data_IF_984340840913
#
_entry.id   IF_984340840913
#
_cell.length_a   1.000
_cell.length_b   1.000
_cell.length_c   1.000
_cell.angle_alpha   90.00
_cell.angle_beta   90.00
_cell.angle_gamma   90.00
#
_symmetry.space_group_name_H-M   'P 1'
#
loop_
_entity.id
_entity.type
_entity.pdbx_description
1 polymer ?
#
# COMPACT_ATOMS: atom_id res chain seq x y z
N UNK A 1 -22.20 -11.67 0.31
CA UNK A 1 -22.56 -13.05 0.02
C UNK A 1 -22.04 -14.04 0.63
N UNK A 2 -23.01 -14.98 1.46
CA UNK A 2 -21.91 -16.25 1.17
C UNK A 2 -21.79 -17.20 -0.23
N UNK A 3 -20.84 -18.16 0.03
CA UNK A 3 -19.95 -18.70 -0.88
C UNK A 3 -21.26 -20.47 -0.92
N UNK A 4 -21.24 -20.51 -2.33
CA UNK A 4 -22.26 -21.76 -2.60
C UNK A 4 -20.93 -23.12 -2.45
N UNK A 5 -21.34 -24.58 -1.80
CA UNK A 5 -20.92 -25.74 -1.56
C UNK A 5 -19.96 -25.91 -1.81
N UNK A 6 -19.96 -25.88 -3.80
CA UNK A 6 -19.23 -25.96 -4.24
C UNK A 6 -18.09 -24.94 -4.90
N UNK A 7 -18.19 -23.23 -4.92
CA UNK A 7 -17.33 -22.36 -4.84
C UNK A 7 -16.33 -22.85 -3.48
N UNK A 8 -17.09 -23.56 -1.90
CA UNK A 8 -15.97 -23.88 -1.24
C UNK A 8 -14.95 -24.93 -0.72
N UNK A 9 -15.97 -25.92 -1.91
CA UNK A 9 -14.79 -27.27 -1.89
C UNK A 9 -13.62 -26.69 -3.32
N UNK A 10 -13.98 -25.90 -4.30
CA UNK A 10 -13.10 -25.45 -5.15
C UNK A 10 -11.85 -24.62 -4.20
N UNK A 11 -12.46 -23.37 -4.05
CA UNK A 11 -11.05 -22.87 -2.83
C UNK A 11 -10.66 -23.22 -2.15
N UNK A 12 -10.98 -24.60 -1.46
CA UNK A 12 -10.68 -25.58 -0.57
C UNK A 12 -9.16 -26.23 -1.21
N UNK A 13 -9.15 -26.86 -2.40
CA UNK A 13 -8.48 -27.66 -3.36
C UNK A 13 -7.79 -26.34 -4.06
N UNK A 14 -8.30 -25.07 -4.58
CA UNK A 14 -7.25 -23.97 -5.07
C UNK A 14 -6.29 -23.67 -3.97
N UNK A 15 -6.27 -24.10 -2.68
CA UNK A 15 -5.66 -23.47 -1.44
C UNK A 15 -4.65 -24.56 -1.64
N UNK A 16 -5.00 -25.99 -0.89
CA UNK A 16 -4.10 -26.68 -0.94
C UNK A 16 -2.74 -26.73 -2.06
N UNK A 17 -3.23 -27.08 -3.42
CA UNK A 17 -2.26 -26.93 -4.53
C UNK A 17 -1.39 -25.49 -4.60
N UNK A 18 -1.74 -24.51 -3.92
CA UNK A 18 -1.56 -23.55 -3.71
C UNK A 18 -0.03 -23.34 -2.84
N UNK A 19 -0.05 -24.01 -1.72
CA UNK A 19 0.95 -24.76 -0.62
C UNK A 19 1.76 -25.77 -0.99
N UNK A 20 1.77 -26.60 -2.45
CA UNK A 20 2.29 -27.38 -2.42
C UNK A 20 3.68 -27.87 -2.56
N UNK A 21 4.31 -26.95 -2.83
CA UNK A 21 5.77 -26.24 -3.03
C UNK A 21 6.62 -26.62 -1.98
N UNK A 22 6.53 -25.87 -0.64
CA UNK A 22 6.35 -25.49 0.23
C UNK A 22 7.40 -26.52 1.60
N UNK A 23 7.21 -27.35 0.87
CA UNK A 23 8.37 -28.65 1.28
C UNK A 23 8.59 -29.34 0.00
N UNK A 24 9.70 -30.46 0.23
CA UNK A 24 10.15 -31.54 -0.25
C UNK A 24 9.20 -32.53 -0.39
N UNK A 25 8.67 -33.21 0.30
CA UNK A 25 7.59 -34.13 0.45
C UNK A 25 6.11 -34.15 -0.83
N UNK A 26 5.77 -32.36 -0.19
CA UNK A 26 4.50 -31.72 -0.87
C UNK A 26 4.93 -31.61 -2.69
N UNK A 27 6.07 -31.03 -2.61
CA UNK A 27 6.30 -31.16 -4.15
C UNK A 27 6.47 -32.48 -4.72
N UNK A 28 7.20 -33.52 -4.22
CA UNK A 28 7.38 -35.16 -4.68
C UNK A 28 5.67 -35.41 -4.55
N UNK A 29 4.67 -35.15 -4.03
CA UNK A 29 3.61 -35.62 -4.49
C UNK A 29 2.55 -35.25 -5.35
N UNK A 30 3.17 -33.71 -5.40
CA UNK A 30 2.50 -33.33 -6.57
C UNK A 30 3.19 -34.00 -8.04
N UNK A 31 4.35 -34.35 -7.91
CA UNK A 31 5.35 -34.51 -9.35
C UNK A 31 5.14 -35.71 -9.50
N UNK A 32 4.47 -36.56 -8.65
CA UNK A 32 4.18 -38.04 -8.95
C UNK A 32 2.59 -37.96 -10.12
N UNK A 33 2.35 -37.10 -9.69
CA UNK A 33 1.04 -37.05 -10.55
C UNK A 33 0.94 -36.63 -11.81
N UNK A 34 2.50 -35.11 -12.34
CA UNK A 34 2.71 -34.70 -12.87
C UNK A 34 1.80 -35.51 -15.03
N UNK A 35 2.60 -37.16 -14.95
CA UNK A 35 2.09 -37.71 -15.97
C UNK A 35 0.96 -37.79 -16.21
N UNK A 36 -0.14 -38.67 -15.08
CA UNK A 36 -1.48 -38.26 -14.65
C UNK A 36 -2.16 -37.07 -15.07
N UNK A 37 -1.69 -35.91 -14.69
CA UNK A 37 -2.26 -34.73 -14.84
C UNK A 37 -2.45 -34.09 -16.47
N UNK A 38 -1.23 -34.46 -17.41
CA UNK A 38 -1.04 -34.17 -18.41
C UNK A 38 -1.75 -35.42 -19.01
N UNK A 39 -1.99 -36.27 -19.00
CA UNK A 39 -2.83 -37.41 -19.70
C UNK A 39 -3.91 -37.12 -20.73
N UNK A 40 -4.42 -35.91 -20.58
CA UNK A 40 -5.43 -35.36 -21.41
C UNK A 40 -5.19 -34.27 -22.03
N UNK A 41 -5.30 -34.19 -23.58
CA UNK A 41 -5.46 -33.34 -23.96
C UNK A 41 -5.75 -32.12 -23.48
N UNK A 42 -5.17 -30.78 -23.53
CA UNK A 42 -5.08 -29.30 -23.02
C UNK A 42 -4.72 -28.47 -23.72
N UNK A 43 -5.38 -27.14 -23.95
CA UNK A 43 -4.73 -26.01 -24.24
C UNK A 43 -4.51 -24.88 -23.31
N UNK A 44 -3.27 -24.25 -23.49
CA UNK A 44 -3.03 -23.21 -22.24
C UNK A 44 -3.53 -21.65 -22.81
N UNK A 45 -4.76 -21.29 -22.09
CA UNK A 45 -5.56 -20.13 -22.58
C UNK A 45 -4.85 -19.15 -21.65
N UNK A 46 -3.87 -19.34 -20.81
CA UNK A 46 -2.66 -18.76 -20.50
C UNK A 46 -1.87 -19.65 -19.91
N UNK A 47 -0.71 -19.49 -20.93
CA UNK A 47 0.99 -20.00 -20.85
C UNK A 47 0.85 -19.31 -18.92
N UNK A 48 2.06 -20.21 -18.32
CA UNK A 48 2.53 -20.13 -16.56
C UNK A 48 3.18 -18.65 -17.09
N UNK A 49 2.37 -17.34 -16.47
CA UNK A 49 2.99 -15.85 -16.69
C UNK A 49 3.66 -15.64 -15.05
N UNK A 50 4.85 -15.08 -14.62
CA UNK A 50 5.06 -14.50 -13.25
C UNK A 50 4.41 -12.85 -13.52
N UNK A 51 3.87 -12.73 -12.50
CA UNK A 51 3.53 -11.22 -12.41
C UNK A 51 4.27 -10.97 -10.64
N UNK A 52 3.06 -9.88 -10.30
CA UNK A 52 3.56 -9.32 -8.77
C UNK A 52 2.04 -9.14 -8.24
N UNK A 53 2.23 -9.10 -7.24
CA UNK A 53 0.57 -8.89 -6.33
C UNK A 53 1.21 -8.34 -4.78
N UNK A 54 0.46 -7.16 -4.96
CA UNK A 54 0.47 -6.31 -3.76
C UNK A 54 0.20 -7.07 -2.24
N UNK A 55 0.86 -7.60 -1.45
CA UNK A 55 0.52 -8.27 -0.21
C UNK A 55 -0.17 -6.77 0.59
N UNK A 56 -1.31 -7.35 1.21
CA UNK A 56 -1.65 -6.37 2.59
C UNK A 56 -1.69 -7.41 4.49
N UNK A 57 -0.93 -6.47 4.88
CA UNK A 57 -1.14 -6.57 6.35
C UNK A 57 -2.55 -6.04 7.18
N UNK A 58 -2.63 -5.88 8.56
CA UNK A 58 -3.42 -5.24 8.82
C UNK A 58 -3.01 -5.18 10.24
N UNK A 59 -3.00 -3.94 10.75
CA UNK A 59 -2.85 -3.04 12.31
C UNK A 59 -3.03 -3.87 13.19
N UNK A 60 -2.61 -4.43 14.30
CA UNK A 60 -2.88 -5.27 15.63
C UNK A 60 -3.66 -6.62 14.93
N UNK A 61 -3.34 -7.23 13.68
CA UNK A 61 -4.45 -8.03 13.35
C UNK A 61 -5.59 -7.51 12.47
N UNK A 62 -6.58 -7.20 12.83
CA UNK A 62 -7.94 -6.84 12.94
C UNK A 62 -8.16 -4.82 12.28
N UNK A 63 -7.22 -4.26 12.31
CA UNK A 63 -7.42 -3.10 12.43
C UNK A 63 -7.26 -2.81 10.82
N UNK A 64 -6.94 -1.64 10.26
CA UNK A 64 -6.84 -0.85 8.78
C UNK A 64 -5.87 -2.06 8.33
N UNK A 65 -6.28 -1.77 7.16
CA UNK A 65 -5.27 -2.84 5.49
C UNK A 65 -3.91 -1.92 5.61
N UNK A 66 -2.88 -2.03 5.84
CA UNK A 66 -1.74 -1.74 5.24
C UNK A 66 -0.93 -2.50 4.21
N UNK A 67 -0.78 -1.15 3.65
CA UNK A 67 0.18 -2.45 2.46
C UNK A 67 1.96 -2.98 2.61
N UNK A 68 1.74 -4.45 2.84
CA UNK A 68 3.05 -4.76 3.43
C UNK A 68 4.40 -5.44 2.63
N UNK A 69 4.04 -5.02 1.11
CA UNK A 69 5.25 -5.31 0.54
C UNK A 69 4.27 -5.58 -0.99
N UNK A 70 5.20 -6.09 -1.79
CA UNK A 70 4.80 -7.15 -2.86
C UNK A 70 5.37 -8.50 -3.18
N UNK A 71 4.50 -9.43 -3.45
CA UNK A 71 5.00 -10.74 -3.46
C UNK A 71 4.85 -11.19 -5.22
N UNK A 72 5.81 -11.75 -5.47
CA UNK A 72 6.23 -12.39 -6.98
C UNK A 72 4.47 -13.26 -6.88
N UNK A 73 4.04 -13.68 -7.85
CA UNK A 73 2.79 -14.57 -8.50
C UNK A 73 2.85 -15.13 -9.93
N UNK A 74 2.92 -16.19 -9.62
CA UNK A 74 2.70 -17.14 -10.92
C UNK A 74 1.41 -17.36 -11.07
N UNK A 75 0.52 -17.02 -12.46
CA UNK A 75 -0.77 -17.44 -13.03
C UNK A 75 -1.13 -18.60 -14.22
N UNK A 76 -1.72 -19.18 -14.13
CA UNK A 76 -1.63 -20.04 -15.26
C UNK A 76 -3.14 -20.17 -15.55
N UNK A 77 -3.41 -20.70 -16.75
CA UNK A 77 -5.05 -21.34 -17.18
C UNK A 77 -4.84 -22.06 -17.81
N UNK A 78 -5.89 -23.08 -18.10
CA UNK A 78 -5.92 -24.44 -18.94
C UNK A 78 -7.37 -24.61 -19.13
N UNK A 79 -7.31 -25.30 -20.42
CA UNK A 79 -8.55 -25.90 -20.76
C UNK A 79 -8.58 -27.11 -21.26
N UNK A 80 -9.28 -28.23 -20.38
CA UNK A 80 -8.80 -29.51 -21.10
C UNK A 80 -9.77 -29.52 -22.15
N UNK A 81 -9.34 -30.51 -23.32
CA UNK A 81 -10.39 -31.16 -24.58
C UNK A 81 -11.76 -30.93 -24.24
N UNK A 82 -12.12 -31.64 -23.25
CA UNK A 82 -13.88 -31.27 -22.61
C UNK A 82 -14.49 -30.10 -22.51
N UNK A 83 -13.38 -29.14 -22.36
CA UNK A 83 -13.96 -27.56 -22.02
C UNK A 83 -13.56 -27.07 -20.98
N UNK A 84 -13.07 -27.83 -20.01
CA UNK A 84 -13.10 -27.77 -18.34
C UNK A 84 -12.06 -26.65 -18.36
N UNK A 85 -12.15 -25.56 -17.60
CA UNK A 85 -11.15 -24.48 -17.70
C UNK A 85 -10.47 -24.65 -15.94
N UNK A 86 -9.31 -24.85 -15.82
CA UNK A 86 -8.59 -24.71 -14.69
C UNK A 86 -7.27 -23.37 -14.71
N UNK A 87 -7.41 -23.05 -13.13
CA UNK A 87 -6.38 -21.58 -12.89
C UNK A 87 -5.55 -22.46 -11.64
N UNK A 88 -4.68 -21.56 -11.92
CA UNK A 88 -3.86 -21.13 -10.60
C UNK A 88 -3.35 -19.89 -10.43
N UNK A 89 -2.87 -19.25 -9.22
CA UNK A 89 -2.63 -18.24 -8.95
C UNK A 89 -1.41 -18.80 -7.60
N UNK A 90 -0.07 -18.51 -7.86
CA UNK A 90 0.52 -19.38 -7.02
C UNK A 90 1.38 -17.90 -6.42
N UNK A 91 1.91 -18.19 -5.16
CA UNK A 91 3.31 -17.35 -4.73
C UNK A 91 4.21 -18.00 -4.81
N UNK A 92 5.38 -16.45 -5.85
CA UNK A 92 6.73 -17.27 -6.28
C UNK A 92 6.51 -17.22 -7.90
N UNK A 93 7.40 -17.69 -8.37
CA UNK A 93 8.08 -17.48 -9.73
C UNK A 93 7.79 -19.05 -10.29
N UNK A 94 7.42 -20.02 -9.42
CA UNK A 94 7.39 -21.21 -10.29
C UNK A 94 6.46 -21.37 -11.48
N UNK A 95 6.68 -21.91 -12.77
CA UNK A 95 6.17 -21.78 -13.47
C UNK A 95 5.67 -23.27 -14.29
N UNK A 96 5.88 -24.13 -13.75
CA UNK A 96 5.68 -26.21 -13.93
C UNK A 96 4.46 -25.85 -12.39
N UNK A 97 4.88 -25.60 -11.50
CA UNK A 97 3.58 -25.46 -10.66
C UNK A 97 2.64 -24.84 -10.85
N UNK A 98 2.62 -23.69 -11.78
CA UNK A 98 1.93 -23.10 -12.03
C UNK A 98 0.66 -23.74 -12.83
N UNK A 99 1.44 -24.52 -13.84
CA UNK A 99 0.81 -25.25 -15.20
C UNK A 99 -0.15 -26.80 -14.17
N UNK A 100 0.59 -27.34 -13.38
CA UNK A 100 0.03 -28.70 -12.97
C UNK A 100 -0.98 -28.18 -11.86
N UNK A 101 -0.91 -26.87 -11.07
CA UNK A 101 -1.97 -26.64 -10.06
C UNK A 101 -3.11 -26.11 -10.99
N UNK A 102 -3.08 -25.55 -12.27
CA UNK A 102 -4.27 -25.40 -13.06
C UNK A 102 -4.57 -26.76 -13.57
N UNK A 103 -3.73 -27.63 -13.84
CA UNK A 103 -4.31 -28.94 -15.07
C UNK A 103 -5.25 -29.50 -13.68
N UNK A 104 -4.69 -29.51 -12.17
CA UNK A 104 -5.25 -30.40 -11.22
C UNK A 104 -6.97 -29.32 -11.17
N UNK A 105 -6.65 -28.38 -10.54
CA UNK A 105 -8.14 -27.16 -10.53
C UNK A 105 -9.05 -27.94 -11.98
N UNK A 106 -8.54 -28.15 -12.75
CA UNK A 106 -9.56 -28.42 -14.09
C UNK A 106 -10.30 -29.79 -13.77
N UNK A 107 -8.79 -30.77 -13.05
CA UNK A 107 -9.60 -32.28 -13.61
C UNK A 107 -10.78 -32.77 -12.27
N UNK A 108 -10.20 -31.45 -10.86
CA UNK A 108 -10.78 -31.57 -10.00
C UNK A 108 -12.81 -31.03 -9.83
N UNK A 109 -12.97 -30.89 -11.51
CA UNK A 109 -13.73 -30.01 -12.16
C UNK A 109 -15.17 -31.20 -12.95
N UNK A 110 -14.71 -32.50 -12.97
CA UNK A 110 -15.12 -33.75 -13.70
C UNK A 110 -15.35 -34.58 -13.17
N UNK A 111 -15.90 -35.48 -13.73
CA UNK A 111 -16.77 -36.58 -13.09
C UNK A 111 -15.24 -37.81 -12.86
N UNK A 112 -14.08 -37.57 -12.21
CA UNK A 112 -13.01 -38.19 -11.81
C UNK A 112 -12.83 -37.21 -10.31
N UNK A 113 -13.67 -36.40 -9.72
CA UNK A 113 -13.22 -35.03 -8.59
C UNK A 113 -12.78 -36.37 -7.18
N UNK A 114 -13.51 -37.66 -7.52
CA UNK A 114 -13.41 -38.12 -6.01
C UNK A 114 -12.22 -39.15 -5.74
N UNK A 115 -11.35 -39.31 -6.79
CA UNK A 115 -10.02 -39.88 -6.87
C UNK A 115 -8.91 -39.08 -7.00
N UNK A 116 -8.99 -37.73 -7.49
CA UNK A 116 -8.45 -36.28 -7.18
C UNK A 116 -8.18 -35.84 -5.95
N UNK A 117 -9.46 -36.18 -5.12
CA UNK A 117 -9.51 -35.99 -4.13
C UNK A 117 -8.54 -36.48 -3.24
N UNK A 118 -9.17 -37.82 -3.31
CA UNK A 118 -8.13 -39.55 -2.54
C UNK A 118 -6.67 -38.84 -2.43
N UNK A 119 -5.93 -39.07 -3.87
CA UNK A 119 -5.06 -39.23 -4.54
C UNK A 119 -4.05 -38.31 -4.25
N UNK A 120 -4.54 -36.93 -4.65
CA UNK A 120 -3.94 -35.44 -4.85
C UNK A 120 -3.78 -34.80 -3.64
N UNK A 121 -5.19 -34.11 -3.47
CA UNK A 121 -6.08 -33.51 -2.37
C UNK A 121 -5.37 -33.76 -1.13
N UNK A 122 -5.93 -35.10 -0.62
CA UNK A 122 -5.99 -35.46 0.76
C UNK A 122 -4.72 -35.31 1.17
N UNK A 123 -3.78 -36.12 0.63
CA UNK A 123 -2.50 -36.43 1.24
C UNK A 123 -1.42 -35.02 1.29
N UNK A 124 -1.90 -34.02 0.20
CA UNK A 124 -1.14 -33.23 0.57
C UNK A 124 -1.77 -32.09 1.90
N UNK A 125 -2.97 -32.04 1.63
CA UNK A 125 -3.63 -31.50 2.92
C UNK A 125 -3.29 -31.81 4.52
N UNK A 126 -3.59 -33.51 4.55
CA UNK A 126 -2.75 -33.98 5.91
C UNK A 126 -1.50 -33.36 5.94
N UNK A 127 -0.41 -33.79 5.18
CA UNK A 127 0.88 -33.15 5.04
C UNK A 127 0.61 -31.46 5.89
N UNK A 128 0.00 -30.92 4.85
CA UNK A 128 -0.04 -29.28 5.45
C UNK A 128 -0.19 -29.15 7.14
N UNK A 129 -1.69 -30.13 7.03
CA UNK A 129 -2.10 -29.53 8.43
C UNK A 129 -1.04 -30.49 9.47
N UNK A 130 0.15 -31.00 9.36
CA UNK A 130 0.40 -32.38 10.62
C UNK A 130 1.56 -31.00 10.28
N UNK A 131 2.26 -30.30 9.12
CA UNK A 131 3.39 -28.87 9.58
C UNK A 131 2.44 -27.50 10.30
N UNK A 132 1.55 -27.81 9.84
CA UNK A 132 0.87 -26.64 10.54
C UNK A 132 1.01 -26.80 12.36
N UNK A 133 0.15 -28.30 12.72
CA UNK A 133 0.63 -28.51 13.81
C UNK A 133 2.02 -28.27 14.34
N UNK A 134 3.10 -29.24 14.11
CA UNK A 134 4.13 -28.98 14.39
C UNK A 134 4.60 -27.87 14.36
N UNK A 135 4.43 -26.67 13.58
CA UNK A 135 4.60 -25.38 13.76
C UNK A 135 4.22 -24.40 15.02
N UNK A 136 3.41 -24.51 15.01
CA UNK A 136 2.13 -24.24 16.46
C UNK A 136 2.43 -25.05 17.50
N UNK A 137 3.12 -26.54 17.63
CA UNK A 137 3.62 -26.85 18.77
C UNK A 137 5.11 -26.29 19.60
N UNK A 138 5.64 -25.70 18.27
CA UNK A 138 7.04 -24.70 18.21
C UNK A 138 6.60 -23.44 18.72
N UNK A 139 5.81 -23.31 18.17
CA UNK A 139 5.61 -21.72 18.61
C UNK A 139 4.52 -21.30 19.79
N UNK A 140 4.11 -22.85 20.38
CA UNK A 140 3.49 -22.08 21.83
C UNK A 140 4.81 -22.25 22.82
N UNK A 141 5.89 -22.75 22.34
CA UNK A 141 6.99 -22.82 23.45
C UNK A 141 7.33 -21.35 23.33
N UNK A 142 7.32 -20.61 22.77
CA UNK A 142 7.58 -19.01 22.36
C UNK A 142 6.20 -18.24 22.28
N UNK A 143 5.61 -17.93 23.00
CA UNK A 143 4.55 -16.62 23.52
C UNK A 143 3.54 -16.07 22.57
N UNK A 144 2.74 -16.30 22.63
CA UNK A 144 1.00 -15.19 22.66
C UNK A 144 1.17 -14.30 21.46
N UNK A 145 0.25 -14.85 20.28
CA UNK A 145 -1.03 -14.28 19.40
C UNK A 145 -0.71 -13.13 18.31
N UNK A 146 -1.81 -12.15 17.89
CA UNK A 146 -3.02 -12.98 17.22
C UNK A 146 -3.14 -11.91 15.73
N UNK A 147 -4.13 -11.85 14.96
CA UNK A 147 -4.29 -11.27 13.74
C UNK A 147 -5.37 -10.94 12.24
N UNK A 148 -5.31 -10.16 11.12
CA UNK A 148 -5.68 -9.78 9.60
C UNK A 148 -7.34 -9.56 9.70
N UNK A 149 -8.16 -9.18 8.40
CA UNK A 149 -7.78 -8.52 6.86
C UNK A 149 -9.03 -7.68 6.20
N UNK A 150 -8.85 -7.12 4.79
CA UNK A 150 -9.36 -6.38 4.51
C UNK A 150 -9.69 -6.45 2.53
N UNK A 151 -9.76 -5.55 1.77
CA UNK A 151 -10.17 -5.67 0.25
C UNK A 151 -9.90 -4.24 -0.66
N UNK A 152 -10.32 -4.64 -2.67
CA UNK A 152 -9.31 -3.69 -3.54
C UNK A 152 -10.20 -3.41 -4.52
N UNK A 153 -9.51 -2.55 -5.71
CA UNK A 153 -10.40 -1.87 -6.88
C UNK A 153 -9.32 -1.89 -8.16
N UNK A 154 -9.90 -1.06 -9.71
CA UNK A 154 -9.32 -1.66 -10.63
C UNK A 154 -8.55 -0.61 -12.12
N UNK A 155 -8.38 -1.00 -12.75
CA UNK A 155 -7.69 -0.52 -14.31
C UNK A 155 -7.26 1.32 -14.58
N UNK A 156 -6.31 1.16 -15.38
CA UNK A 156 -5.79 2.56 -15.83
C UNK A 156 -4.69 3.16 -16.78
N UNK A 157 -4.52 3.70 -17.57
CA UNK A 157 -4.20 3.84 -19.33
C UNK A 157 -2.72 4.07 -19.09
N UNK A 158 -1.68 3.86 -19.42
CA UNK A 158 -0.56 3.43 -19.44
C UNK A 158 0.45 4.38 -20.51
N UNK A 159 0.06 5.66 -21.01
CA UNK A 159 0.53 6.83 -21.67
C UNK A 159 0.77 7.83 -20.70
N UNK A 160 0.53 7.64 -19.17
CA UNK A 160 0.37 8.98 -18.18
C UNK A 160 1.13 8.39 -16.94
N UNK A 161 1.98 7.13 -17.03
CA UNK A 161 2.56 6.22 -16.08
C UNK A 161 4.06 6.60 -15.86
N UNK A 162 4.38 7.66 -14.73
CA UNK A 162 6.08 7.15 -14.48
C UNK A 162 6.69 6.07 -13.68
N UNK A 163 7.30 6.07 -13.85
CA UNK A 163 8.33 5.17 -12.88
C UNK A 163 8.29 5.95 -11.35
N UNK A 164 8.23 5.17 -10.54
CA UNK A 164 8.35 5.74 -8.98
C UNK A 164 9.62 5.76 -8.46
N UNK A 165 9.87 5.34 -6.85
CA UNK A 165 11.14 5.01 -6.78
C UNK A 165 12.04 3.77 -7.40
N UNK A 166 12.84 3.94 -7.22
CA UNK A 166 14.09 2.87 -8.18
C UNK A 166 14.46 1.68 -6.90
N UNK A 167 14.60 1.62 -5.73
CA UNK A 167 13.93 0.99 -4.82
C UNK A 167 12.40 1.00 -3.98
N UNK A 168 11.42 0.52 -4.24
CA UNK A 168 10.02 0.93 -3.33
C UNK A 168 9.95 0.74 -2.40
N UNK A 169 10.72 0.02 -1.86
CA UNK A 169 10.40 -0.31 -0.32
C UNK A 169 12.07 0.47 0.89
N UNK A 170 12.56 0.05 -0.20
CA UNK A 170 13.60 0.89 1.24
C UNK A 170 13.67 2.57 0.79
N UNK A 171 13.76 2.91 -0.33
CA UNK A 171 12.98 4.25 -0.76
C UNK A 171 12.06 4.70 -0.15
N UNK A 172 10.61 4.09 0.03
CA UNK A 172 9.48 4.95 0.98
C UNK A 172 10.26 4.63 2.08
N UNK A 173 10.76 3.62 2.62
CA UNK A 173 11.41 3.96 4.25
C UNK A 173 12.65 4.83 4.68
N UNK A 174 13.15 5.32 3.62
CA UNK A 174 13.98 6.06 3.52
C UNK A 174 12.97 7.46 3.82
N UNK A 175 12.39 7.77 2.61
CA UNK A 175 11.26 9.16 2.72
C UNK A 175 10.74 9.04 3.94
N UNK A 176 9.84 8.02 4.28
CA UNK A 176 9.16 8.15 5.66
C UNK A 176 9.82 8.83 6.70
N UNK A 177 10.77 8.17 7.13
CA UNK A 177 11.99 8.28 7.98
C UNK A 177 12.20 9.79 7.93
N UNK A 178 12.78 10.68 6.63
CA UNK A 178 12.55 12.03 6.31
C UNK A 178 11.63 12.77 6.71
N UNK A 179 10.35 12.35 6.47
CA UNK A 179 8.91 12.78 6.76
C UNK A 179 8.50 12.93 8.82
N UNK A 180 8.98 12.09 9.32
CA UNK A 180 9.03 11.61 10.54
C UNK A 180 10.11 12.90 11.38
N UNK A 181 11.46 12.66 10.50
CA UNK A 181 12.13 14.04 11.12
C UNK A 181 11.81 15.16 10.73
N UNK A 182 11.44 15.51 9.83
CA UNK A 182 10.41 17.01 9.45
C UNK A 182 9.07 17.74 10.30
N UNK A 183 8.33 16.52 10.85
CA UNK A 183 7.74 16.89 12.25
C UNK A 183 8.30 16.42 13.11
N UNK A 184 9.40 15.80 13.44
CA UNK A 184 9.75 15.47 15.16
C UNK A 184 10.52 16.57 15.47
N UNK A 185 11.26 17.46 14.69
CA UNK A 185 12.07 18.62 14.84
C UNK A 185 11.47 19.50 13.84
N UNK A 186 10.02 20.26 13.95
CA UNK A 186 9.86 21.54 13.80
C UNK A 186 10.85 22.52 13.13
N UNK A 187 10.17 22.91 12.24
CA UNK A 187 10.96 23.86 11.69
C UNK A 187 12.29 23.82 10.71
N UNK A 188 13.05 22.77 11.10
CA UNK A 188 13.74 21.93 10.36
C UNK A 188 14.05 21.53 8.90
N UNK A 189 14.34 21.86 8.13
CA UNK A 189 14.56 21.38 6.25
C UNK A 189 15.34 20.20 6.54
N UNK A 190 14.48 19.49 6.10
CA UNK A 190 15.26 17.82 5.76
C UNK A 190 15.10 17.74 4.20
N UNK A 191 16.18 17.21 3.66
CA UNK A 191 16.27 16.96 2.27
C UNK A 191 16.60 15.35 1.60
N UNK A 192 15.89 15.17 0.98
CA UNK A 192 15.54 14.04 0.63
C UNK A 192 16.97 13.61 -0.42
N UNK A 193 17.63 12.83 -0.68
CA UNK A 193 19.18 12.39 -1.17
C UNK A 193 18.14 12.12 -2.42
N UNK A 194 19.12 12.46 -3.32
CA UNK A 194 18.80 12.28 -4.76
C UNK A 194 19.02 10.85 -5.52
N UNK A 195 19.76 10.26 -5.53
CA UNK A 195 19.95 8.46 -5.72
C UNK A 195 18.33 8.22 -5.01
N UNK A 196 17.24 8.87 -4.28
CA UNK A 196 16.43 8.11 -3.36
C UNK A 196 15.11 8.64 -3.54
N UNK A 197 15.20 9.82 -4.40
CA UNK A 197 13.77 10.45 -5.33
C UNK A 197 13.20 9.89 -6.21
N UNK A 198 11.90 9.49 -6.19
CA UNK A 198 11.37 9.47 -7.17
C UNK A 198 11.76 10.20 -8.38
N UNK A 199 11.60 10.03 -10.16
CA UNK A 199 11.07 11.22 -10.79
C UNK A 199 10.34 12.23 -10.66
N UNK A 200 10.63 13.50 -10.86
CA UNK A 200 9.46 14.25 -10.82
C UNK A 200 8.11 14.17 -11.54
N UNK A 201 7.26 14.24 -11.51
CA UNK A 201 5.84 14.29 -12.39
C UNK A 201 6.18 15.95 -12.55
N UNK A 202 5.37 16.41 -13.97
CA UNK A 202 5.12 18.04 -14.39
C UNK A 202 4.17 18.63 -13.30
N UNK A 203 5.12 19.63 -12.75
CA UNK A 203 4.05 20.28 -11.40
C UNK A 203 4.10 19.39 -10.08
N UNK A 204 4.71 18.41 -9.78
CA UNK A 204 4.86 17.70 -8.64
C UNK A 204 6.57 17.55 -8.48
N UNK A 205 7.09 17.78 -7.42
CA UNK A 205 8.24 18.15 -6.91
C UNK A 205 8.50 16.73 -6.49
N UNK A 206 9.60 16.36 -6.60
CA UNK A 206 10.48 14.99 -6.13
C UNK A 206 9.94 14.43 -4.58
N UNK A 207 10.35 15.55 -3.54
CA UNK A 207 9.91 15.56 -2.46
C UNK A 207 8.60 14.80 -2.25
N UNK A 208 7.58 15.81 -2.83
CA UNK A 208 5.83 16.05 -3.07
C UNK A 208 5.72 14.46 -3.23
N UNK A 209 6.23 14.29 -4.42
CA UNK A 209 5.97 12.41 -4.76
C UNK A 209 6.32 11.33 -4.19
N UNK A 210 7.94 12.07 -3.43
CA UNK A 210 8.18 10.94 -2.39
C UNK A 210 7.26 10.67 -0.89
N UNK A 211 7.03 12.00 -0.50
CA UNK A 211 5.61 12.12 0.44
C UNK A 211 4.70 11.16 0.01
N UNK A 212 3.99 11.25 -0.97
CA UNK A 212 2.66 10.57 -1.93
C UNK A 212 2.99 8.83 -1.90
N UNK A 213 3.94 8.80 -2.03
CA UNK A 213 4.79 7.27 -2.50
C UNK A 213 4.23 6.70 -0.95
N UNK A 214 5.22 7.37 0.14
CA UNK A 214 5.94 6.69 0.71
C UNK A 214 4.01 6.74 2.53
N UNK A 215 3.48 7.91 1.96
CA UNK A 215 1.99 8.07 2.84
C UNK A 215 1.17 7.77 2.30
N UNK A 216 1.00 7.33 0.99
CA UNK A 216 -1.35 7.31 0.59
C UNK A 216 -0.69 5.72 0.43
N UNK A 217 -1.89 5.39 0.50
CA UNK A 217 -2.42 4.18 0.24
C UNK A 217 -4.05 3.79 0.39
N UNK A 218 -4.44 2.97 -0.18
CA UNK A 218 -6.48 2.94 -0.34
C UNK A 218 -6.83 3.44 0.90
N UNK A 219 -6.75 3.39 2.11
CA UNK A 219 -7.19 3.86 3.06
C UNK A 219 -7.17 5.48 3.96
N UNK A 220 -6.18 6.06 2.74
CA UNK A 220 -5.94 7.59 3.09
C UNK A 220 -6.12 8.15 1.73
N UNK A 221 -7.57 8.25 1.38
CA UNK A 221 -8.45 9.79 0.32
C UNK A 221 -7.57 10.75 0.54
N UNK A 222 -6.82 11.12 -0.90
CA UNK A 222 -6.18 12.29 -1.35
C UNK A 222 -6.88 13.52 -1.61
N UNK A 223 -7.21 14.92 -1.19
CA UNK A 223 -7.40 15.58 -2.22
C UNK A 223 -6.70 16.83 -2.52
N UNK A 224 -6.66 16.98 -3.76
CA UNK A 224 -6.10 17.75 -4.60
C UNK A 224 -6.41 18.91 -5.03
N UNK A 225 -5.59 19.85 -4.67
CA UNK A 225 -5.33 21.96 -5.22
C UNK A 225 -5.77 21.54 -7.00
N UNK A 226 -6.49 22.12 -7.52
CA UNK A 226 -6.37 22.55 -8.97
C UNK A 226 -5.32 22.58 -9.73
N UNK A 227 -4.18 22.68 -9.21
CA UNK A 227 -2.88 23.18 -9.95
C UNK A 227 -2.14 21.57 -10.09
N UNK A 228 -2.69 20.47 -8.99
CA UNK A 228 -1.95 18.88 -9.15
C UNK A 228 -3.31 18.08 -9.37
N UNK A 229 -4.68 18.66 -10.10
CA UNK A 229 -5.55 18.15 -10.44
C UNK A 229 -5.58 17.59 -11.64
N UNK A 230 -4.39 16.95 -12.54
CA UNK A 230 -4.09 16.66 -13.84
C UNK A 230 -4.59 15.15 -13.86
N UNK A 231 -4.68 14.91 -15.52
CA UNK A 231 -4.44 13.38 -15.29
C UNK A 231 -3.33 12.65 -15.33
N UNK A 232 -1.90 13.27 -15.18
CA UNK A 232 -0.97 12.37 -15.04
C UNK A 232 -0.95 12.20 -13.22
N UNK A 233 -0.87 13.23 -12.73
CA UNK A 233 -0.94 13.18 -10.96
C UNK A 233 -1.64 11.80 -10.69
N UNK A 234 -2.81 12.25 -11.18
CA UNK A 234 -4.37 11.37 -11.28
C UNK A 234 -3.73 9.87 -11.22
N UNK A 235 -3.09 9.44 -11.94
CA UNK A 235 -2.64 8.13 -12.52
C UNK A 235 -1.54 7.53 -11.58
N UNK A 236 -0.80 8.33 -11.47
CA UNK A 236 0.56 8.31 -10.69
C UNK A 236 0.11 7.79 -9.65
N UNK A 237 -1.06 8.80 -8.78
CA UNK A 237 -1.26 8.47 -7.56
C UNK A 237 -2.16 7.23 -7.44
N UNK A 238 -3.26 6.89 -8.32
CA UNK A 238 -3.92 5.70 -8.54
C UNK A 238 -3.34 4.44 -8.77
N UNK A 239 -2.29 4.42 -9.53
CA UNK A 239 -1.31 3.40 -10.09
C UNK A 239 -0.62 3.00 -8.46
N UNK A 240 0.79 3.55 -8.49
CA UNK A 240 1.43 3.28 -7.29
C UNK A 240 0.97 3.40 -6.10
N UNK A 241 0.08 4.33 -5.56
CA UNK A 241 -0.36 4.46 -3.44
C UNK A 241 -1.75 3.65 -3.89
N UNK A 242 -2.35 3.61 -4.82
CA UNK A 242 -3.89 3.15 -4.99
C UNK A 242 -5.22 4.25 -4.07
N UNK A 243 -4.59 5.34 -3.81
CA UNK A 243 -5.48 6.24 -2.95
C UNK A 243 -6.51 6.92 -3.72
N UNK A 244 -7.77 6.93 -3.01
CA UNK A 244 -8.61 7.23 -3.83
C UNK A 244 -8.36 8.99 -3.77
N UNK A 245 -8.69 9.88 -4.92
CA UNK A 245 -9.09 11.42 -4.94
C UNK A 245 -10.24 11.60 -4.68
N UNK A 246 -10.38 12.44 -3.92
CA UNK A 246 -11.96 12.94 -2.88
C UNK A 246 -11.62 14.65 -3.25
N UNK A 247 -13.02 15.17 -3.72
CA UNK A 247 -12.99 16.76 -4.37
C UNK A 247 -13.86 17.07 -2.51
N UNK A 248 -14.43 16.04 -1.83
CA UNK A 248 -14.56 16.73 -0.33
C UNK A 248 -13.62 16.63 -0.01
N UNK A 249 -13.43 17.77 0.54
CA UNK A 249 -12.30 18.29 1.74
C UNK A 249 -12.25 17.33 3.13
N UNK A 250 -13.58 17.05 3.44
CA UNK A 250 -13.76 16.84 4.72
C UNK A 250 -13.66 14.98 4.71
N UNK A 251 -13.87 14.42 3.59
CA UNK A 251 -13.31 13.13 3.00
C UNK A 251 -12.22 12.79 3.19
N UNK A 252 -11.15 13.74 3.08
CA UNK A 252 -9.87 13.68 3.05
C UNK A 252 -8.92 13.27 4.04
N UNK A 253 -8.15 12.53 4.10
CA UNK A 253 -6.94 12.20 5.04
C UNK A 253 -5.43 13.10 4.81
N UNK A 254 -5.06 13.32 3.72
CA UNK A 254 -4.38 14.12 3.04
C UNK A 254 -4.87 14.81 2.03
N UNK A 255 -4.28 16.19 2.01
CA UNK A 255 -4.71 17.11 1.04
C UNK A 255 -3.23 17.40 0.51
N UNK A 256 -3.39 18.05 -0.83
CA UNK A 256 -1.73 18.78 -1.26
C UNK A 256 -2.23 19.80 -1.96
N UNK A 257 -1.98 20.76 -1.78
CA UNK A 257 -1.71 22.27 -1.81
C UNK A 257 -0.75 23.04 -2.38
N UNK A 258 -1.73 24.31 -2.96
CA UNK A 258 -0.37 25.32 -3.57
C UNK A 258 -0.40 26.69 -3.28
N UNK A 259 0.78 27.13 -3.27
CA UNK A 259 0.82 28.98 -2.71
C UNK A 259 -0.79 29.59 -3.00
N UNK A 260 -1.42 29.38 -3.44
CA UNK A 260 -2.91 29.59 -3.70
C UNK A 260 -3.63 29.75 -3.03
N UNK A 261 -4.09 28.00 -2.69
CA UNK A 261 -5.16 27.33 -2.17
C UNK A 261 -4.75 26.94 -0.18
N UNK A 262 -3.60 27.72 -0.14
CA UNK A 262 -3.39 27.63 1.25
C UNK A 262 -3.94 28.29 2.05
N UNK A 263 -4.45 29.51 1.38
CA UNK A 263 -5.16 30.59 2.14
C UNK A 263 -6.87 30.26 2.58
N UNK A 264 -7.24 29.00 2.17
CA UNK A 264 -8.50 28.53 2.45
C UNK A 264 -8.31 27.15 3.28
N UNK A 265 -8.14 27.05 4.32
CA UNK A 265 -8.16 25.34 5.17
C UNK A 265 -9.50 25.39 5.11
N UNK A 266 -10.05 25.43 5.61
CA UNK A 266 -11.91 24.87 5.89
C UNK A 266 -12.32 24.13 5.57
N UNK A 267 -12.99 23.09 6.04
CA UNK A 267 -13.58 22.14 5.64
C UNK A 267 -12.82 20.83 5.63
N UNK A 268 -11.00 21.06 5.92
CA UNK A 268 -10.35 20.08 6.18
C UNK A 268 -10.58 19.39 7.65
N UNK A 269 -10.59 18.15 7.66
CA UNK A 269 -11.02 17.24 9.53
C UNK A 269 -9.95 17.98 9.93
N UNK A 270 -10.31 18.32 11.39
CA UNK A 270 -9.15 18.78 12.23
C UNK A 270 -9.25 17.63 13.57
N UNK A 271 -9.96 16.58 13.25
CA UNK A 271 -10.02 15.51 14.21
C UNK A 271 -11.09 15.68 15.00
N UNK A 272 -10.96 14.88 16.80
CA UNK A 272 -11.95 15.39 17.53
C UNK A 272 -11.21 15.18 19.10
N UNK A 273 -11.22 15.66 19.78
CA UNK A 273 -10.56 15.14 20.98
C UNK A 273 -10.22 14.02 21.46
N UNK A 274 -11.66 12.82 20.82
CA UNK A 274 -10.99 11.56 21.60
C UNK A 274 -9.82 10.67 20.49
N UNK A 275 -10.02 11.66 19.02
CA UNK A 275 -9.06 11.13 17.74
C UNK A 275 -8.48 12.22 17.33
N UNK A 276 -7.67 12.84 17.46
CA UNK A 276 -6.74 14.13 16.91
C UNK A 276 -5.84 13.29 15.68
N UNK A 277 -5.45 12.21 15.43
CA UNK A 277 -4.93 11.24 15.34
C UNK A 277 -5.75 11.14 13.54
N UNK A 278 -7.03 11.23 13.79
CA UNK A 278 -7.71 11.25 12.35
C UNK A 278 -8.27 12.52 11.90
N UNK A 279 -7.02 13.63 12.08
CA UNK A 279 -7.07 14.81 11.29
C UNK A 279 -6.74 14.61 9.85
N UNK A 280 -6.53 15.40 8.84
CA UNK A 280 -6.38 15.81 7.41
C UNK A 280 -4.48 16.06 7.83
N UNK A 281 -3.72 15.56 6.73
CA UNK A 281 -2.28 16.31 6.82
C UNK A 281 -2.47 16.87 5.72
N UNK A 282 -1.80 18.34 5.79
CA UNK A 282 -1.45 19.11 4.63
C UNK A 282 0.18 18.93 3.80
N UNK A 283 -0.27 18.65 2.88
CA UNK A 283 0.89 18.61 1.86
C UNK A 283 1.40 19.79 1.13
N UNK A 284 1.89 21.01 1.17
CA UNK A 284 2.13 22.17 0.60
C UNK A 284 3.22 22.38 -0.11
N UNK A 285 2.99 22.30 -1.57
CA UNK A 285 4.48 22.66 -2.08
C UNK A 285 4.27 24.16 -2.35
N UNK A 286 5.53 24.33 -2.56
CA UNK A 286 5.92 26.41 -2.23
C UNK A 286 7.05 26.27 -2.96
N UNK A 287 7.30 27.52 -4.09
CA UNK A 287 8.70 27.98 -4.95
C UNK A 287 9.84 27.68 -3.99
N UNK A 288 9.53 27.54 -2.75
CA UNK A 288 10.87 27.96 -1.91
C UNK A 288 10.30 27.44 -0.31
N UNK A 289 11.73 26.95 0.55
CA UNK A 289 11.04 26.76 2.16
C UNK A 289 11.77 28.08 2.80
N UNK A 290 12.46 29.11 2.01
CA UNK A 290 12.79 30.77 2.19
C UNK A 290 12.15 31.56 1.45
N UNK A 291 11.60 32.82 2.40
CA UNK A 291 11.56 34.29 1.64
C UNK A 291 10.42 34.77 1.79
N UNK A 292 9.32 34.42 3.45
CA UNK A 292 8.51 35.09 3.51
C UNK A 292 8.94 35.72 5.08
N UNK A 293 7.71 36.54 5.67
CA UNK A 293 7.86 36.73 7.43
C UNK A 293 8.96 36.09 8.00
N UNK A 294 9.59 35.65 8.64
CA UNK A 294 10.04 35.64 10.08
C UNK A 294 9.42 35.25 10.95
N UNK A 295 9.58 34.31 11.53
CA UNK A 295 8.42 33.55 12.76
C UNK A 295 9.52 33.15 13.31
N UNK A 296 9.05 33.21 14.68
CA UNK A 296 9.23 32.12 16.08
C UNK A 296 8.62 30.93 16.18
N UNK A 297 9.37 29.74 15.91
CA UNK A 297 8.59 28.31 16.22
C UNK A 297 9.17 27.89 17.52
N UNK A 298 8.39 27.00 18.25
CA UNK A 298 8.63 26.71 19.32
C UNK A 298 7.30 25.49 19.81
N UNK A 299 8.17 24.69 20.83
CA UNK A 299 7.03 23.36 21.00
C UNK A 299 7.69 22.17 21.06
N UNK A 300 7.05 21.45 21.44
CA UNK A 300 7.64 19.83 21.06
C UNK A 300 8.61 19.40 19.77
N UNK A 301 9.57 19.02 20.39
CA UNK A 301 11.35 18.80 19.18
C UNK A 301 11.71 20.11 18.82
N UNK A 302 11.68 20.95 19.42
CA UNK A 302 12.35 22.26 19.32
C UNK A 302 13.38 22.35 20.58
N UNK A 303 14.23 22.49 21.08
CA UNK A 303 15.01 22.40 21.67
C UNK A 303 14.86 24.38 22.86
N UNK A 304 14.96 25.37 21.95
CA UNK A 304 15.10 26.83 22.17
C UNK A 304 14.13 27.52 21.60
N UNK A 305 13.86 27.63 20.39
CA UNK A 305 13.50 28.30 19.18
C UNK A 305 13.68 28.30 18.14
N UNK A 306 13.32 27.73 16.98
CA UNK A 306 13.61 27.79 15.39
C UNK A 306 12.84 28.83 14.47
N UNK A 307 14.08 29.94 14.29
CA UNK A 307 13.48 31.22 13.38
C UNK A 307 13.19 30.55 11.80
N UNK A 308 12.03 30.70 11.08
CA UNK A 308 11.19 30.34 9.98
C UNK A 308 10.69 31.32 9.15
N UNK A 309 11.30 31.19 7.95
CA UNK A 309 10.85 32.52 6.77
C UNK A 309 10.38 31.82 5.57
N UNK A 310 9.03 30.88 5.70
CA UNK A 310 8.23 30.15 4.34
C UNK A 310 7.69 31.65 4.04
N UNK A 311 7.91 31.20 2.51
CA UNK A 311 6.81 32.49 1.66
C UNK A 311 5.45 31.90 1.18
N UNK A 312 4.56 32.53 2.38
CA UNK A 312 3.20 32.46 2.62
C UNK A 312 2.92 33.81 3.59
N UNK A 313 1.42 34.16 3.35
CA UNK A 313 0.86 35.34 3.64
C UNK A 313 0.22 34.96 5.03
N UNK A 314 0.21 36.39 5.90
CA UNK A 314 -0.30 35.75 7.57
C UNK A 314 -1.59 35.49 7.19
N UNK A 315 -2.44 35.10 6.06
CA UNK A 315 -3.98 34.56 5.72
C UNK A 315 -3.80 33.04 6.09
N UNK A 316 -2.72 32.66 5.81
CA UNK A 316 -2.29 31.17 6.29
C UNK A 316 -2.37 30.63 7.80
N UNK A 317 -1.17 31.73 8.08
CA UNK A 317 -1.31 31.85 9.62
C UNK A 317 -2.52 31.76 10.77
N UNK A 318 -3.71 32.42 10.20
CA UNK A 318 -4.71 32.71 10.84
C UNK A 318 -5.75 31.73 10.34
N UNK A 319 -5.60 31.01 9.18
CA UNK A 319 -6.59 30.02 9.15
C UNK A 319 -5.50 28.69 9.67
N UNK A 320 -4.56 28.74 9.90
CA UNK A 320 -4.17 27.96 10.86
C UNK A 320 -4.67 27.95 11.99
N UNK A 321 -4.17 28.72 12.67
CA UNK A 321 -4.38 29.28 14.41
C UNK A 321 -5.87 29.20 14.47
N UNK A 322 -6.60 29.80 13.94
CA UNK A 322 -7.99 29.22 13.87
C UNK A 322 -8.82 27.98 13.75
N UNK A 323 -8.05 26.89 13.01
CA UNK A 323 -8.30 25.72 13.56
C UNK A 323 -7.21 24.57 14.49
N UNK A 324 -6.32 25.37 14.91
CA UNK A 324 -5.51 24.75 15.96
C UNK A 324 -6.01 24.53 17.36
N UNK A 325 -7.20 23.97 17.60
CA UNK A 325 -7.76 23.68 19.19
C UNK A 325 -7.09 22.04 19.51
N UNK A 326 -5.88 22.27 20.19
CA UNK A 326 -5.32 21.49 20.47
C UNK A 326 -5.95 20.23 21.51
N UNK A 327 -6.03 18.78 21.62
CA UNK A 327 -5.00 18.43 20.58
C UNK A 327 -6.12 18.21 19.28
N UNK A 328 -6.78 18.75 18.58
CA UNK A 328 -7.59 18.96 17.14
C UNK A 328 -6.47 20.22 16.72
N UNK A 329 -6.26 19.30 15.33
CA UNK A 329 -5.75 20.98 14.36
C UNK A 329 -5.00 19.90 13.22
N UNK A 330 -4.09 20.88 12.67
CA UNK A 330 -4.03 20.15 11.55
C UNK A 330 -1.94 20.08 10.99
N UNK A 331 -1.55 19.37 11.12
CA UNK A 331 0.02 19.05 10.37
C UNK A 331 0.39 19.05 9.43
N UNK A 332 1.05 19.71 8.86
CA UNK A 332 1.51 20.20 7.76
C UNK A 332 3.09 20.12 7.38
N UNK A 333 3.16 19.38 6.05
CA UNK A 333 4.57 19.21 5.46
C UNK A 333 4.59 20.22 4.61
N UNK A 334 5.50 21.08 4.65
CA UNK A 334 5.93 22.22 3.42
C UNK A 334 7.29 21.61 3.10
N UNK A 335 7.18 21.81 1.01
CA UNK A 335 7.88 20.17 0.14
C UNK A 335 7.88 21.86 -1.06
N UNK A 336 9.07 21.65 -1.37
CA UNK A 336 10.06 22.49 -2.13
C UNK A 336 11.06 21.76 -3.20
N UNK A 337 11.30 21.47 -4.33
CA UNK A 337 11.86 20.32 -4.67
C UNK A 337 12.38 19.25 -4.25
N UNK A 338 13.34 18.74 -3.71
CA UNK A 338 13.55 18.09 -3.05
C UNK A 338 13.66 17.86 -1.41
N UNK A 339 13.58 18.94 -0.77
CA UNK A 339 13.37 19.71 0.53
C UNK A 339 11.92 19.75 1.50
N UNK A 340 12.38 19.15 2.73
CA UNK A 340 10.49 19.07 3.31
C UNK A 340 10.90 19.30 5.00
N UNK A 341 10.13 20.13 5.35
CA UNK A 341 9.89 21.05 6.03
C UNK A 341 8.41 20.73 7.22
N UNK A 342 8.62 20.37 8.61
CA UNK A 342 7.23 20.21 9.35
C UNK A 342 7.20 20.96 10.40
N UNK A 343 5.40 21.04 10.51
CA UNK A 343 4.88 21.67 11.27
C UNK A 343 3.79 21.02 11.84
N UNK A 344 3.89 20.46 12.78
CA UNK A 344 2.76 20.09 13.77
C UNK A 344 1.91 20.89 14.22
N UNK A 345 0.37 20.21 14.33
CA UNK A 345 0.00 20.96 15.20
C UNK A 345 0.10 21.83 16.49
N UNK A 346 1.29 20.71 17.67
CA UNK A 346 1.74 21.22 18.59
C UNK A 346 2.35 22.27 18.74
N UNK A 347 2.92 22.56 17.50
CA UNK A 347 3.87 23.56 17.13
C UNK A 347 3.24 25.16 17.72
N UNK A 348 3.78 26.46 18.20
CA UNK A 348 3.45 27.32 18.53
C UNK A 348 4.17 28.50 17.46
N UNK A 349 3.68 29.12 16.94
CA UNK A 349 4.35 30.02 15.71
C UNK A 349 3.49 31.60 16.21
N UNK A 350 4.61 32.27 16.31
CA UNK A 350 4.82 33.85 16.35
C UNK A 350 5.54 34.51 15.66
N UNK A 351 4.74 36.04 15.76
CA UNK A 351 5.93 37.08 15.52
C UNK A 351 7.49 36.96 16.24
N UNK A 352 8.68 37.31 15.30
CA UNK A 352 9.67 37.94 16.08
C UNK A 352 9.54 38.67 16.68
N UNK A 353 10.19 39.19 18.37
CA UNK A 353 10.35 40.31 18.67
C UNK A 353 11.09 41.25 18.18
#
# INVERSE_FOLDING_TARGET
>A
MQATPETAARQHWMGVLALALVDEPSREQLQRHEAALRDTDYQMIRAPEIGMTLVRGRMGGTGSAFNLGEMSVTRCVVRLADGRTGYSYLAGRDKRHAELAALADAHLQGAQQAWWLSELIEPLARAQAERRARKDARSRCNESGILYPGPRRRLMNAVLLQPAFTDPVLDAQRSFRVALKALSGPGVIQTLPTRHQPPALQGLDSATHALCLALLDLDTPLWLAPEFDTPAIRANIAFHCGSPIVSDRHAARFALLDASTVRDLHGFDTGNDRYPDQSCTLLIQLPGLQGGQTLAWSGPGIEQQNSVALPLDEAFWTEREARNVFPCGLDVFFVSGNQMLGLPRSTRVQECA
#
